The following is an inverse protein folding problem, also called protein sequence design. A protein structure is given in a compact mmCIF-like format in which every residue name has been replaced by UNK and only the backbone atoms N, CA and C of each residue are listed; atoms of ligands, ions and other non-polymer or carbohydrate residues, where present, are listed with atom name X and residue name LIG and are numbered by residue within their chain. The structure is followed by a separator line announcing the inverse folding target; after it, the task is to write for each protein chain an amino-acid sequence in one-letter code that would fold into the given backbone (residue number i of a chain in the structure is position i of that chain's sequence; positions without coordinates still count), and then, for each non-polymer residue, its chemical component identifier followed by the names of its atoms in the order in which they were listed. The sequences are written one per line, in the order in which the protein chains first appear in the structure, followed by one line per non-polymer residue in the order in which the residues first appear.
data_IF_125493200446
#
_entry.id   IF_125493200446
#
_cell.length_a   1.000
_cell.length_b   1.000
_cell.length_c   1.000
_cell.angle_alpha   90.00
_cell.angle_beta   90.00
_cell.angle_gamma   90.00
#
_symmetry.space_group_name_H-M   'P 1'
#
loop_
_entity.id
_entity.type
_entity.pdbx_description
1 polymer ?
#
# COMPACT_ATOMS: atom_id res chain seq x y z
N UNK A 1 -9.63 2.82 16.89
CA UNK A 1 -8.00 3.17 16.10
C UNK A 1 -7.86 1.50 15.79
N UNK A 2 -7.45 1.31 14.44
CA UNK A 2 -6.39 0.20 14.31
C UNK A 2 -5.26 0.00 15.28
N UNK A 3 -4.52 -0.96 15.60
CA UNK A 3 -3.94 -1.19 15.98
C UNK A 3 -2.39 -0.95 15.04
N UNK A 4 -0.98 -0.73 15.71
CA UNK A 4 0.01 -0.44 14.41
C UNK A 4 -0.04 -2.18 13.74
N UNK A 5 0.19 -3.16 15.07
CA UNK A 5 0.11 -4.54 13.88
C UNK A 5 -0.52 -4.87 12.97
N UNK A 6 -1.94 -4.28 13.27
CA UNK A 6 -3.06 -4.51 12.21
C UNK A 6 -2.25 -3.06 11.11
N UNK A 7 -2.02 -2.45 11.43
CA UNK A 7 -1.91 -1.42 10.18
C UNK A 7 -0.47 -1.93 9.08
N UNK A 8 0.65 -2.92 9.74
CA UNK A 8 1.38 -3.49 9.34
C UNK A 8 1.23 -4.67 8.40
N UNK A 9 0.03 -5.47 9.45
CA UNK A 9 -0.36 -6.50 8.58
C UNK A 9 -1.10 -5.89 7.38
N UNK A 10 -2.14 -5.19 7.20
CA UNK A 10 -2.83 -4.09 5.88
C UNK A 10 -1.83 -3.95 5.27
N UNK A 11 -0.47 -3.41 5.72
CA UNK A 11 0.27 -2.68 4.42
C UNK A 11 1.28 -4.38 3.87
N UNK A 12 1.55 -4.94 4.39
CA UNK A 12 2.04 -6.34 4.22
C UNK A 12 0.88 -7.13 2.39
N UNK A 13 -0.15 -7.00 3.31
CA UNK A 13 -1.57 -7.70 2.58
C UNK A 13 -1.42 -6.72 1.07
N UNK A 14 -1.29 -5.21 1.19
CA UNK A 14 -1.50 -4.48 -0.20
C UNK A 14 -0.29 -4.61 -1.06
N UNK A 15 1.10 -4.38 -0.18
CA UNK A 15 2.13 -4.73 -0.91
C UNK A 15 2.39 -5.79 -2.02
N UNK A 16 1.98 -6.95 -1.52
CA UNK A 16 2.02 -8.17 -2.40
C UNK A 16 0.88 -8.10 -3.68
N UNK A 17 -0.52 -7.27 -3.14
CA UNK A 17 -1.56 -7.16 -4.16
C UNK A 17 -1.45 -6.11 -5.25
N UNK A 18 -0.36 -5.00 -4.64
CA UNK A 18 0.13 -3.48 -5.80
C UNK A 18 1.15 -4.41 -6.53
N UNK A 19 1.98 -5.78 -6.42
CA UNK A 19 2.85 -5.93 -7.19
C UNK A 19 3.01 -6.81 -8.07
N UNK A 20 0.77 -7.01 -8.51
CA UNK A 20 0.28 -7.96 -9.17
C UNK A 20 -0.88 -6.96 -10.22
N UNK A 21 -0.40 -6.10 -9.89
CA UNK A 21 -1.16 -5.05 -10.88
C UNK A 21 -0.23 -5.04 -12.22
N UNK A 22 -0.82 -5.49 -13.43
CA UNK A 22 -0.55 -5.58 -14.62
C UNK A 22 0.28 -4.37 -14.67
N UNK A 23 1.69 -4.06 -15.46
CA UNK A 23 2.01 -2.95 -16.10
C UNK A 23 2.10 -2.38 -17.25
N UNK A 24 0.63 -3.33 -17.71
CA UNK A 24 -0.23 -2.57 -18.74
C UNK A 24 -1.37 -1.44 -18.38
N UNK A 25 -1.67 -1.70 -16.72
CA UNK A 25 -2.67 -0.70 -16.07
C UNK A 25 -2.31 0.46 -15.65
N UNK A 26 -2.88 1.48 -16.25
CA UNK A 26 -3.14 2.79 -16.18
C UNK A 26 -2.20 2.91 -14.56
N UNK A 27 -2.54 2.71 -13.57
CA UNK A 27 -2.42 2.25 -11.72
C UNK A 27 -1.24 2.52 -11.86
N UNK A 28 -0.19 1.21 -12.43
CA UNK A 28 1.00 0.46 -12.25
C UNK A 28 1.84 1.54 -11.64
N UNK A 29 2.23 2.28 -12.06
CA UNK A 29 3.56 3.43 -11.93
C UNK A 29 3.00 4.11 -10.64
N UNK A 30 2.01 4.38 -10.36
CA UNK A 30 1.50 5.31 -9.33
C UNK A 30 1.51 3.83 -7.96
N UNK A 31 1.09 2.55 -8.30
CA UNK A 31 0.97 1.66 -7.73
C UNK A 31 2.57 1.03 -7.19
N UNK A 32 3.24 1.56 -8.16
CA UNK A 32 4.75 1.04 -7.73
C UNK A 32 5.63 2.18 -6.76
N UNK A 33 5.06 3.35 -6.22
CA UNK A 33 5.53 4.25 -5.70
C UNK A 33 4.41 4.07 -4.44
N UNK A 34 3.72 3.61 -4.18
CA UNK A 34 3.15 3.44 -3.35
C UNK A 34 3.27 2.31 -2.58
N UNK A 35 4.00 1.16 -2.99
CA UNK A 35 4.34 -0.01 -2.87
C UNK A 35 5.43 0.21 -2.20
N UNK A 36 6.80 1.29 -2.60
CA UNK A 36 8.19 1.34 -2.23
C UNK A 36 8.12 2.19 -1.13
N UNK A 37 6.72 3.15 -0.69
CA UNK A 37 6.76 3.79 0.23
C UNK A 37 6.13 2.70 1.52
N UNK A 38 5.33 1.85 1.65
CA UNK A 38 4.97 0.97 2.55
C UNK A 38 5.93 -0.17 2.81
N UNK A 39 6.39 -1.06 1.82
CA UNK A 39 7.60 -1.62 2.05
C UNK A 39 8.62 -0.88 3.48
N UNK A 40 9.90 0.59 2.45
CA UNK A 40 10.08 1.51 3.54
C UNK A 40 9.79 1.37 5.13
N UNK A 41 8.49 1.64 5.73
CA UNK A 41 8.02 1.49 6.42
C UNK A 41 7.91 0.16 7.30
N UNK A 42 7.37 -1.32 6.57
CA UNK A 42 7.76 -2.63 7.25
C UNK A 42 9.04 -2.66 7.47
N UNK A 43 9.50 -2.61 6.54
CA UNK A 43 11.28 -3.34 7.15
C UNK A 43 11.67 -1.89 8.01
N UNK A 44 11.21 -0.23 8.63
CA UNK A 44 11.67 0.17 9.47
C UNK A 44 11.16 -0.13 10.81
N UNK A 45 9.67 -0.85 10.64
CA UNK A 45 9.06 -1.57 11.81
C UNK A 45 9.36 -2.53 12.29
N UNK A 46 9.94 -3.51 11.02
CA UNK A 46 10.88 -4.88 11.52
C UNK A 46 12.17 -4.82 12.23
N UNK A 47 12.84 -3.66 12.20
CA UNK A 47 14.13 -2.97 12.62
C UNK A 47 13.65 -2.56 14.03
N UNK A 48 12.72 -1.98 14.46
CA UNK A 48 12.31 -0.87 15.42
C UNK A 48 11.16 -1.67 16.61
N UNK A 49 10.64 -2.25 15.93
CA UNK A 49 9.28 -2.72 16.48
C UNK A 49 8.44 -1.11 16.75
N UNK A 50 8.75 -0.50 15.89
CA UNK A 50 8.33 1.38 16.58
C UNK A 50 8.14 1.65 15.49
N UNK A 51 7.08 3.19 15.26
CA UNK A 51 7.08 4.03 14.42
C UNK A 51 7.03 5.34 14.72
N UNK A 52 7.69 6.48 14.43
CA UNK A 52 7.49 7.78 14.76
C UNK A 52 6.03 8.16 14.32
N UNK A 53 5.54 8.98 15.23
CA UNK A 53 4.01 10.21 14.44
C UNK A 53 3.95 9.98 13.12
N UNK A 54 5.28 10.61 13.11
CA UNK A 54 4.89 10.94 11.16
C UNK A 54 5.41 9.60 9.93
N UNK A 55 6.24 8.66 10.32
CA UNK A 55 5.92 7.26 10.11
C UNK A 55 4.48 6.52 10.00
N UNK A 56 4.03 6.95 11.11
CA UNK A 56 2.18 6.75 11.23
C UNK A 56 1.55 6.88 9.99
N UNK A 57 1.47 8.33 10.65
CA UNK A 57 0.69 9.08 9.48
C UNK A 57 1.11 8.91 7.90
N UNK A 58 2.55 8.67 8.02
CA UNK A 58 2.82 7.94 6.39
C UNK A 58 2.24 6.80 5.76
N UNK A 59 2.10 5.85 6.95
CA UNK A 59 1.57 4.61 6.60
C UNK A 59 0.03 4.58 6.32
N UNK A 60 -0.57 5.53 7.13
CA UNK A 60 -2.27 5.54 6.88
C UNK A 60 -2.27 5.84 5.75
N UNK A 61 -1.68 7.33 5.33
CA UNK A 61 -1.27 7.48 3.59
C UNK A 61 -1.52 6.71 2.69
N UNK A 62 -0.25 5.90 2.85
CA UNK A 62 0.03 5.42 2.21
C UNK A 62 -0.96 3.89 1.87
N UNK A 63 -1.81 3.77 3.04
CA UNK A 63 -2.45 2.54 3.29
C UNK A 63 -3.60 2.76 2.17
N UNK A 64 -4.64 3.77 2.71
CA UNK A 64 -5.65 4.56 1.96
C UNK A 64 -5.27 5.04 0.63
N UNK A 65 -4.10 5.14 0.05
CA UNK A 65 -4.07 5.16 -0.96
C UNK A 65 -3.84 3.73 -2.30
N UNK A 66 -2.83 2.96 -1.82
CA UNK A 66 -2.77 1.98 -1.95
C UNK A 66 -4.34 0.86 -2.15
N UNK A 67 -5.28 1.56 -0.93
CA UNK A 67 -6.72 1.14 -1.55
C UNK A 67 -7.57 1.91 -2.44
N UNK A 68 -7.21 2.83 -2.47
CA UNK A 68 -7.71 3.66 -4.01
C UNK A 68 -6.97 2.95 -5.28
N UNK A 69 -6.09 3.36 -5.40
CA UNK A 69 -5.31 2.28 -6.09
C UNK A 69 -6.07 1.24 -6.85
N UNK A 70 -5.73 0.18 -5.99
CA UNK A 70 -6.48 -1.44 -6.08
C UNK A 70 -8.05 -0.92 -6.44
N UNK A 71 -8.81 0.06 -6.14
CA UNK A 71 -9.99 0.10 -6.70
C UNK A 71 -10.15 0.37 -7.56
N UNK A 72 -9.42 1.43 -8.35
CA UNK A 72 -9.17 2.05 -9.69
C UNK A 72 -9.11 0.83 -10.83
N UNK A 73 -7.85 0.27 -10.22
CA UNK A 73 -7.69 -0.94 -10.96
C UNK A 73 -8.85 -2.07 -11.53
N UNK A 74 -9.27 -2.10 -10.36
CA UNK A 74 -10.59 -3.51 -10.46
C UNK A 74 -11.60 -2.73 -11.06
N UNK A 75 -11.82 -1.31 -11.37
CA UNK A 75 -12.80 -0.15 -12.34
C UNK A 75 -12.41 -0.46 -13.58
N UNK A 76 -10.95 -0.27 -13.63
CA UNK A 76 -10.79 -0.84 -15.06
C UNK A 76 -11.08 -1.91 -15.89
N UNK A 77 -10.73 -2.60 -15.33
CA UNK A 77 -11.15 -4.26 -15.66
C UNK A 77 -12.39 -4.28 -16.04
N UNK A 78 -13.60 -3.64 -14.73
CA UNK A 78 -14.90 -4.18 -14.96
C UNK A 78 -15.36 -3.19 -16.40
N UNK A 79 -14.84 -1.96 -16.76
CA UNK A 79 -15.54 -1.15 -17.88
C UNK A 79 -14.83 -1.54 -19.27
N UNK A 80 -13.75 -2.88 -19.07
CA UNK A 80 -13.58 -3.38 -20.39
C UNK A 80 -13.81 -4.80 -21.11
N UNK A 81 -14.95 -5.01 -19.97
CA UNK A 81 -15.93 -5.99 -20.34
C UNK A 81 -17.09 -5.78 -20.51
#
# INVERSE_FOLDING_TARGET
MKSLLQSIGAANLLVSRLERLSADSYWAHQASGVRGSLLRLIERYERTSQLSDQELRSLENALQMGYRLLSYAAKEISSSH
#
